data_IF_454626842826
#
_entry.id   IF_454626842826
#
_cell.length_a   1.000
_cell.length_b   1.000
_cell.length_c   1.000
_cell.angle_alpha   90.00
_cell.angle_beta   90.00
_cell.angle_gamma   90.00
#
_symmetry.space_group_name_H-M   'P 1'
#
loop_
_entity.id
_entity.type
_entity.pdbx_description
1 polymer ?
#
# COMPACT_ATOMS: atom_id res chain seq x y z
N UNK A 1 -20.08 15.15 14.00
CA UNK A 1 -19.58 16.21 14.74
C UNK A 1 -18.94 16.30 15.79
N UNK A 2 -18.69 14.21 16.38
CA UNK A 2 -17.37 13.90 17.66
C UNK A 2 -16.41 13.80 17.03
N UNK A 3 -16.11 13.06 15.85
CA UNK A 3 -15.22 12.79 15.01
C UNK A 3 -14.30 14.39 14.73
N UNK A 4 -15.39 15.60 13.98
CA UNK A 4 -14.64 16.68 14.01
C UNK A 4 -13.65 17.36 15.01
N UNK A 5 -13.93 16.87 16.26
CA UNK A 5 -13.82 17.35 17.46
C UNK A 5 -12.19 16.85 17.89
N UNK A 6 -12.78 15.23 17.73
CA UNK A 6 -11.12 14.16 17.66
C UNK A 6 -10.07 14.95 16.47
N UNK A 7 -10.62 15.20 15.38
CA UNK A 7 -9.63 15.73 14.31
C UNK A 7 -9.11 17.29 14.82
N UNK A 8 -9.89 17.96 15.76
CA UNK A 8 -8.69 19.01 16.10
C UNK A 8 -7.96 18.88 17.48
N UNK A 9 -8.60 17.99 18.44
CA UNK A 9 -7.66 17.88 20.05
C UNK A 9 -6.63 16.73 19.48
N UNK A 10 -7.60 15.66 18.45
CA UNK A 10 -6.12 14.68 18.61
C UNK A 10 -6.18 14.18 16.81
N UNK A 11 -5.06 14.95 16.64
CA UNK A 11 -5.69 14.65 15.12
C UNK A 11 -4.30 13.06 14.43
N UNK A 12 -3.48 12.99 15.24
CA UNK A 12 -2.43 11.77 15.38
C UNK A 12 -3.30 10.24 15.37
N UNK A 13 -4.54 10.52 15.71
CA UNK A 13 -5.05 9.67 16.33
C UNK A 13 -6.24 8.97 15.25
N UNK A 14 -6.68 9.87 13.92
CA UNK A 14 -7.38 9.51 13.32
C UNK A 14 -6.67 9.86 11.48
N UNK A 15 -5.33 10.59 11.76
CA UNK A 15 -4.62 10.55 10.23
C UNK A 15 -4.72 9.20 9.17
N UNK A 16 -4.51 7.93 10.37
CA UNK A 16 -3.87 7.06 9.56
C UNK A 16 -4.93 6.53 8.80
N UNK A 17 -6.74 6.00 10.08
CA UNK A 17 -7.42 6.01 9.99
C UNK A 17 -8.24 6.47 8.75
N UNK A 18 -8.36 7.60 8.70
CA UNK A 18 -9.44 8.70 7.73
C UNK A 18 -8.36 8.60 6.61
N UNK A 19 -6.82 8.57 6.59
CA UNK A 19 -6.60 8.42 5.41
C UNK A 19 -6.75 7.23 4.17
N UNK A 20 -7.18 5.99 5.29
CA UNK A 20 -7.42 4.73 4.50
C UNK A 20 -8.90 4.61 4.40
N UNK A 21 -9.97 5.84 4.71
CA UNK A 21 -10.66 5.51 4.27
C UNK A 21 -11.29 6.34 3.28
N UNK A 22 -10.13 7.44 2.81
CA UNK A 22 -11.03 8.08 2.03
C UNK A 22 -10.40 7.44 0.43
N UNK A 23 -9.60 6.57 0.26
CA UNK A 23 -9.46 5.66 -0.80
C UNK A 23 -10.51 4.69 -0.79
N UNK A 24 -11.59 4.41 -0.25
CA UNK A 24 -12.81 3.25 0.18
C UNK A 24 -13.34 3.58 -1.43
N UNK A 25 -14.21 2.56 -2.20
CA UNK A 25 -14.96 2.41 -2.83
C UNK A 25 -16.79 3.06 -2.45
N UNK A 26 -16.57 2.92 -1.41
CA UNK A 26 -17.62 3.44 -0.58
C UNK A 26 -18.06 4.96 -0.82
N UNK A 27 -19.00 5.63 -1.69
CA UNK A 27 -19.18 7.21 -1.73
C UNK A 27 -19.47 8.09 -0.45
N UNK A 28 -19.91 7.26 0.17
CA UNK A 28 -20.55 7.67 1.50
C UNK A 28 -19.99 7.75 2.30
N UNK A 29 -18.94 6.95 2.78
CA UNK A 29 -17.83 7.25 3.47
C UNK A 29 -16.84 7.85 2.86
N UNK A 30 -16.33 7.95 1.66
CA UNK A 30 -15.12 8.78 1.22
C UNK A 30 -15.83 9.91 1.11
N UNK A 31 -17.12 10.72 0.72
CA UNK A 31 -17.63 12.59 1.08
C UNK A 31 -17.24 12.44 3.18
N UNK A 32 -17.92 11.24 3.66
CA UNK A 32 -17.65 11.79 5.07
C UNK A 32 -16.30 11.69 5.59
N UNK A 33 -15.50 11.25 5.15
CA UNK A 33 -13.76 10.91 5.50
C UNK A 33 -13.25 12.52 4.46
N UNK A 34 -13.46 12.76 3.37
CA UNK A 34 -13.30 14.28 2.54
C UNK A 34 -13.51 15.27 3.80
N UNK A 35 -14.60 15.50 4.39
CA UNK A 35 -14.74 16.20 5.13
C UNK A 35 -14.15 16.69 6.41
N UNK A 36 -13.66 15.30 7.11
CA UNK A 36 -12.71 15.04 8.55
C UNK A 36 -11.23 15.45 7.90
N UNK A 37 -10.84 15.17 6.73
CA UNK A 37 -9.26 15.54 6.39
C UNK A 37 -9.28 16.95 6.21
N UNK A 38 -10.64 17.63 5.45
CA UNK A 38 -10.21 19.04 5.35
C UNK A 38 -10.52 19.99 6.36
N UNK A 39 -11.34 19.31 7.16
CA UNK A 39 -11.54 20.35 8.76
C UNK A 39 -9.95 19.78 9.68
N UNK A 40 -9.55 18.85 9.25
CA UNK A 40 -7.79 18.36 9.91
C UNK A 40 -7.20 19.55 8.85
N UNK A 41 -6.82 19.52 7.96
CA UNK A 41 -5.71 19.94 6.62
C UNK A 41 -6.24 21.76 7.56
N UNK A 42 -7.32 22.28 8.11
CA UNK A 42 -7.33 23.52 8.06
C UNK A 42 -6.43 24.07 9.83
N UNK A 43 -6.38 22.54 10.10
CA UNK A 43 -5.93 22.81 11.25
C UNK A 43 -4.33 22.58 11.78
N UNK A 44 -4.16 21.59 10.95
CA UNK A 44 -2.87 20.49 10.81
C UNK A 44 -2.34 20.49 9.23
N UNK A 45 -2.34 21.56 8.45
CA UNK A 45 -1.73 21.07 7.02
C UNK A 45 -0.94 19.97 6.87
N UNK A 46 0.04 20.45 7.55
CA UNK A 46 1.43 19.74 7.07
C UNK A 46 1.41 18.40 7.87
N UNK A 47 0.55 17.73 8.63
CA UNK A 47 0.40 16.25 9.52
C UNK A 47 -0.41 15.73 8.24
N UNK A 48 -1.55 16.54 7.49
CA UNK A 48 -2.03 15.69 6.71
C UNK A 48 -1.59 15.33 5.54
N UNK A 49 -0.47 16.56 5.12
CA UNK A 49 -0.02 16.42 3.62
C UNK A 49 1.10 15.16 3.75
N UNK A 50 1.84 15.00 5.04
CA UNK A 50 2.75 14.52 4.88
C UNK A 50 1.88 12.40 5.70
N UNK A 51 0.91 12.67 5.77
CA UNK A 51 0.23 11.14 6.05
C UNK A 51 -0.16 10.85 4.72
N UNK A 52 -0.83 11.96 4.02
CA UNK A 52 -1.14 11.64 2.61
C UNK A 52 0.14 10.70 1.71
N UNK A 53 1.46 11.37 2.18
CA UNK A 53 2.42 10.99 1.45
C UNK A 53 2.83 10.05 1.82
N UNK A 54 2.86 9.60 3.28
CA UNK A 54 3.73 8.37 3.64
C UNK A 54 2.85 7.38 3.32
N UNK A 55 1.48 7.53 3.34
CA UNK A 55 0.44 6.39 3.55
C UNK A 55 0.92 6.07 2.10
N UNK A 56 0.38 7.14 0.82
CA UNK A 56 1.03 6.98 -0.52
C UNK A 56 1.90 5.72 -0.89
N UNK A 57 2.97 6.28 -0.55
CA UNK A 57 4.20 5.72 -0.83
C UNK A 57 4.49 4.86 -0.30
N UNK A 58 4.35 4.18 0.57
CA UNK A 58 4.76 2.85 1.26
C UNK A 58 3.36 1.52 0.77
N UNK A 59 2.31 2.28 -0.05
CA UNK A 59 1.71 1.92 -0.25
C UNK A 59 2.32 1.15 -2.22
N UNK A 60 2.69 1.91 -2.40
CA UNK A 60 3.63 1.82 -3.80
C UNK A 60 5.38 0.86 -3.55
N UNK A 61 5.74 1.00 -2.00
CA UNK A 61 6.42 0.14 -1.58
C UNK A 61 6.22 -1.20 -0.98
N UNK A 62 4.62 -1.40 -0.88
CA UNK A 62 4.31 -2.72 -0.56
C UNK A 62 3.52 -3.02 -2.12
N UNK A 63 3.57 -2.97 -2.76
CA UNK A 63 2.94 -3.71 -4.41
C UNK A 63 3.83 -3.13 -5.13
N UNK A 64 5.08 -3.76 -6.02
CA UNK A 64 5.56 -3.22 -7.05
C UNK A 64 5.11 -3.46 -8.49
N UNK A 65 5.14 -2.57 -9.12
CA UNK A 65 4.53 -2.83 -11.13
C UNK A 65 4.88 -4.08 -11.51
N UNK A 66 6.49 -4.69 -10.92
CA UNK A 66 6.23 -5.80 -11.67
C UNK A 66 5.39 -7.04 -10.33
N UNK A 67 4.47 -7.05 -9.38
CA UNK A 67 3.54 -8.02 -8.99
C UNK A 67 2.36 -7.30 -9.67
N UNK A 68 1.92 -6.07 -9.65
CA UNK A 68 0.62 -6.08 -10.09
C UNK A 68 0.57 -6.47 -11.63
N UNK A 69 1.66 -6.48 -12.34
CA UNK A 69 1.54 -6.99 -13.89
C UNK A 69 1.79 -8.62 -13.76
N UNK A 70 2.56 -8.94 -12.86
CA UNK A 70 2.91 -10.50 -12.62
C UNK A 70 0.63 -11.23 -11.98
N UNK A 71 0.72 -10.68 -10.99
CA UNK A 71 -0.74 -10.93 -10.40
C UNK A 71 -1.86 -10.64 -11.31
N UNK A 72 -2.19 -9.59 -12.22
CA UNK A 72 -2.96 -9.39 -12.96
C UNK A 72 -2.92 -10.46 -14.73
N UNK A 73 -1.59 -10.49 -14.94
CA UNK A 73 -1.49 -11.28 -15.96
C UNK A 73 -1.84 -12.77 -15.95
N UNK A 74 -1.86 -13.26 -14.22
CA UNK A 74 -2.32 -14.60 -13.83
C UNK A 74 -4.00 -14.35 -13.70
N UNK A 75 -4.25 -13.56 -13.35
CA UNK A 75 -5.65 -13.33 -13.06
C UNK A 75 -6.76 -13.39 -14.60
N UNK A 76 -6.00 -12.89 -15.66
CA UNK A 76 -6.47 -12.39 -16.70
C UNK A 76 -6.29 -13.84 -16.85
N UNK A 77 -5.44 -14.22 -17.20
CA UNK A 77 -5.42 -15.94 -18.07
C UNK A 77 -6.12 -16.74 -17.13
N UNK A 78 -6.67 -16.59 -15.96
CA UNK A 78 -7.67 -17.86 -15.63
C UNK A 78 -8.59 -17.66 -16.06
N UNK A 79 -9.23 -16.03 -16.35
CA UNK A 79 -10.65 -15.61 -16.88
C UNK A 79 -10.45 -15.93 -17.77
N UNK A 80 -9.73 -16.15 -18.91
CA UNK A 80 -9.77 -16.30 -20.38
C UNK A 80 -9.56 -17.88 -20.46
N UNK A 81 -8.61 -18.68 -20.01
CA UNK A 81 -8.63 -20.33 -20.54
C UNK A 81 -9.26 -20.50 -19.69
N UNK A 82 -9.25 -20.50 -17.96
CA UNK A 82 -10.07 -21.59 -17.36
C UNK A 82 -11.53 -21.33 -17.37
N UNK A 83 -11.80 -20.04 -16.67
CA UNK A 83 -13.25 -19.27 -16.55
C UNK A 83 -14.11 -19.50 -18.14
N UNK A 84 -13.30 -19.21 -18.93
CA UNK A 84 -13.98 -18.87 -20.47
C UNK A 84 -14.41 -17.42 -20.50
N UNK A 85 -13.85 -16.34 -19.56
CA UNK A 85 -14.74 -14.93 -19.27
C UNK A 85 -13.55 -14.28 -20.18
N UNK A 86 -13.94 -13.82 -21.42
CA UNK A 86 -13.71 -13.07 -22.33
C UNK A 86 -13.77 -11.68 -21.51
N UNK A 87 -14.78 -10.97 -21.37
CA UNK A 87 -15.08 -10.05 -20.81
C UNK A 87 -14.28 -9.45 -19.62
N UNK A 88 -14.15 -10.23 -18.91
CA UNK A 88 -13.35 -10.12 -17.64
C UNK A 88 -12.18 -10.17 -17.69
N UNK A 89 -11.76 -10.77 -18.43
CA UNK A 89 -9.92 -10.20 -18.94
C UNK A 89 -9.54 -9.18 -20.05
N UNK A 90 -10.44 -8.60 -20.61
CA UNK A 90 -10.37 -7.24 -21.34
C UNK A 90 -10.41 -6.76 -20.22
N UNK A 91 -11.31 -6.43 -19.82
CA UNK A 91 -11.53 -5.61 -18.40
C UNK A 91 -10.28 -5.48 -17.37
N UNK A 92 -9.61 -6.61 -16.93
CA UNK A 92 -8.61 -6.84 -16.29
C UNK A 92 -7.11 -6.69 -17.04
N UNK A 93 -7.01 -6.65 -18.03
CA UNK A 93 -5.66 -6.23 -18.95
C UNK A 93 -6.28 -4.58 -19.05
N UNK A 94 -7.18 -4.11 -19.71
CA UNK A 94 -7.66 -3.31 -19.57
C UNK A 94 -7.50 -1.84 -18.31
N UNK A 95 -7.21 -2.28 -17.22
CA UNK A 95 -6.94 -1.77 -16.18
C UNK A 95 -5.73 -1.38 -15.86
N UNK A 96 -4.65 -3.16 -16.09
CA UNK A 96 -3.63 -2.76 -16.20
C UNK A 96 -2.77 -2.13 -16.97
N UNK A 97 -3.70 -1.45 -18.22
CA UNK A 97 -2.69 -0.30 -19.50
C UNK A 97 -3.44 0.76 -19.08
N UNK A 98 -4.51 0.91 -18.34
CA UNK A 98 -4.77 2.15 -17.73
C UNK A 98 -3.74 2.57 -16.95
N UNK A 99 -3.34 1.69 -15.93
CA UNK A 99 -2.49 2.09 -14.94
C UNK A 99 -1.12 2.78 -15.62
N UNK A 100 -0.90 1.81 -16.70
CA UNK A 100 0.11 2.38 -17.32
C UNK A 100 -0.04 3.40 -18.07
N UNK A 101 -0.97 3.69 -18.23
CA UNK A 101 -1.37 5.44 -19.24
C UNK A 101 -1.36 6.57 -18.55
N UNK A 102 -1.68 6.40 -16.82
CA UNK A 102 -2.20 7.40 -16.50
C UNK A 102 -0.97 7.34 -15.64
N UNK A 103 0.30 7.29 -16.23
CA UNK A 103 1.90 7.53 -15.73
C UNK A 103 2.71 8.90 -16.66
N UNK A 104 2.83 9.49 -15.55
CA UNK A 104 3.39 11.08 -15.58
C UNK A 104 5.27 10.83 -15.98
N UNK A 105 5.80 10.05 -17.05
CA UNK A 105 6.86 9.55 -17.08
C UNK A 105 7.87 10.72 -16.20
N UNK A 106 7.68 12.06 -16.26
CA UNK A 106 8.43 12.69 -15.51
C UNK A 106 8.90 12.69 -13.85
N UNK A 107 7.64 11.73 -13.41
CA UNK A 107 7.57 11.83 -11.43
C UNK A 107 7.59 10.56 -11.45
N UNK A 108 8.11 9.22 -12.24
CA UNK A 108 8.11 8.04 -11.85
C UNK A 108 9.67 7.87 -11.27
N UNK A 109 9.71 6.51 -10.37
CA UNK A 109 10.79 6.02 -9.62
C UNK A 109 11.61 5.29 -10.37
N UNK A 110 13.09 4.98 -10.41
CA UNK A 110 14.12 4.25 -11.21
C UNK A 110 13.50 2.76 -11.15
N UNK A 111 12.45 2.41 -9.98
CA UNK A 111 11.86 0.91 -10.71
C UNK A 111 11.03 0.91 -11.53
N UNK A 112 10.11 1.76 -11.58
CA UNK A 112 9.11 1.91 -12.53
C UNK A 112 9.73 2.45 -14.06
N UNK A 113 10.66 3.35 -14.48
CA UNK A 113 11.10 3.26 -15.24
C UNK A 113 11.86 1.76 -15.71
N UNK A 114 12.76 1.50 -15.11
CA UNK A 114 13.58 0.09 -15.40
C UNK A 114 12.47 -0.87 -16.00
N UNK A 115 11.02 -0.70 -15.42
CA UNK A 115 10.32 -1.68 -15.36
C UNK A 115 10.09 -1.37 -17.27
N UNK A 116 9.61 -0.13 -17.56
CA UNK A 116 9.11 0.47 -18.72
C UNK A 116 9.70 0.11 -19.61
N UNK A 117 10.97 0.41 -19.53
CA UNK A 117 12.35 0.29 -20.53
C UNK A 117 12.15 -1.17 -20.65
N UNK A 118 12.25 -1.88 -20.08
CA UNK A 118 12.12 -3.56 -19.90
C UNK A 118 11.46 -4.40 -21.23
N UNK A 119 9.89 -3.65 -20.14
CA UNK A 119 8.69 -4.88 -20.72
C UNK A 119 7.24 -3.90 -21.40
N UNK A 120 8.38 -2.41 -21.90
CA UNK A 120 6.84 -1.59 -21.87
C UNK A 120 6.52 -1.71 -23.86
N UNK A 121 7.36 -2.43 -24.85
CA UNK A 121 7.14 -2.65 -26.29
C UNK A 121 6.51 -3.16 -26.01
N UNK A 122 6.76 -4.73 -25.42
CA UNK A 122 6.28 -5.80 -25.26
C UNK A 122 4.86 -5.89 -25.01
N UNK A 123 4.23 -4.72 -23.97
CA UNK A 123 2.98 -4.80 -23.23
C UNK A 123 2.20 -4.08 -24.22
N UNK A 124 2.96 -2.47 -24.76
CA UNK A 124 2.65 -1.91 -25.56
C UNK A 124 1.70 -2.85 -26.86
N UNK A 125 2.95 -3.26 -27.52
CA UNK A 125 2.05 -4.36 -28.74
C UNK A 125 1.08 -5.15 -28.65
N UNK A 126 1.47 -5.92 -27.44
CA UNK A 126 0.13 -6.72 -26.70
C UNK A 126 -1.24 -6.21 -26.52
N UNK A 127 -1.28 -5.01 -26.44
CA UNK A 127 -2.35 -4.15 -26.19
C UNK A 127 -2.78 -3.89 -27.27
N UNK A 128 -2.05 -3.65 -28.80
CA UNK A 128 -2.36 -3.48 -29.71
C UNK A 128 -3.41 -4.60 -30.22
N UNK A 129 -2.80 -5.75 -30.21
CA UNK A 129 -3.50 -6.54 -30.77
C UNK A 129 -5.07 -7.36 -29.90
N UNK A 130 -5.11 -6.51 -28.68
CA UNK A 130 -6.02 -6.83 -27.94
C UNK A 130 -7.12 -5.95 -28.68
N UNK A 131 -6.54 -4.85 -28.62
CA UNK A 131 -7.56 -3.74 -29.86
C UNK A 131 -8.07 -3.70 -30.54
N UNK A 132 -7.19 -4.80 -31.85
CA UNK A 132 -8.14 -5.17 -32.88
C UNK A 132 -8.64 -6.56 -32.75
N UNK A 133 -8.25 -7.45 -31.41
CA UNK A 133 -9.04 -8.39 -31.31
C UNK A 133 -10.79 -7.91 -30.75
N UNK A 134 -10.88 -6.80 -29.90
CA UNK A 134 -12.01 -6.45 -29.70
C UNK A 134 -12.91 -5.95 -30.80
N UNK A 135 -12.44 -5.30 -32.04
CA UNK A 135 -12.87 -5.13 -33.15
C UNK A 135 -13.13 -6.29 -34.24
N UNK A 136 -12.32 -7.47 -34.37
CA UNK A 136 -12.64 -8.22 -35.22
C UNK A 136 -13.37 -9.07 -34.43
N UNK A 137 -13.20 -9.64 -33.25
CA UNK A 137 -13.31 -11.06 -32.59
C UNK A 137 -12.20 -11.95 -32.94
N UNK A 138 -11.59 -11.57 -33.58
CA UNK A 138 -10.81 -12.96 -34.36
C UNK A 138 -9.62 -13.32 -33.54
N UNK A 139 -9.92 -14.76 -33.30
CA UNK A 139 -9.27 -15.38 -31.87
C UNK A 139 -7.36 -15.62 -32.54
N UNK A 140 -7.14 -15.08 -33.49
CA UNK A 140 -5.38 -15.12 -34.27
C UNK A 140 -5.20 -13.84 -33.16
N UNK A 141 -5.75 -12.83 -33.10
CA UNK A 141 -5.32 -11.43 -32.66
C UNK A 141 -5.07 -11.61 -30.54
N UNK A 142 -6.34 -12.10 -30.48
CA UNK A 142 -5.58 -13.14 -28.86
C UNK A 142 -4.85 -13.41 -28.32
N UNK A 143 -4.71 -14.33 -29.35
CA UNK A 143 -3.15 -15.41 -29.05
C UNK A 143 -1.67 -14.66 -29.25
N UNK A 144 -1.85 -13.91 -30.05
CA UNK A 144 -0.68 -12.92 -30.77
C UNK A 144 -0.49 -11.83 -29.51
N UNK A 145 -1.59 -11.53 -29.05
CA UNK A 145 -1.85 -10.38 -27.91
C UNK A 145 -0.45 -11.54 -26.60
N UNK A 146 -1.73 -12.95 -26.07
CA UNK A 146 -1.42 -13.90 -25.23
C UNK A 146 0.43 -14.68 -25.65
N UNK A 147 0.99 -14.63 -26.83
CA UNK A 147 2.54 -14.88 -26.57
C UNK A 147 3.20 -13.95 -26.21
N UNK A 148 3.08 -12.35 -26.38
CA UNK A 148 3.30 -11.44 -25.61
C UNK A 148 3.17 -11.19 -23.97
N UNK A 149 2.54 -11.32 -23.87
CA UNK A 149 1.62 -11.69 -22.05
C UNK A 149 2.60 -12.80 -21.69
N UNK A 150 2.69 -13.93 -22.17
CA UNK A 150 3.62 -14.77 -21.41
C UNK A 150 4.86 -14.78 -21.74
N UNK A 151 5.48 -14.40 -22.59
CA UNK A 151 6.94 -13.54 -22.57
C UNK A 151 7.03 -13.37 -21.47
N UNK A 152 5.96 -11.69 -21.81
CA UNK A 152 6.66 -10.76 -20.12
C UNK A 152 6.37 -11.06 -18.80
N UNK A 153 5.52 -12.54 -18.63
CA UNK A 153 5.16 -12.90 -17.46
C UNK A 153 6.02 -13.66 -16.62
N UNK A 154 6.98 -14.41 -18.17
CA UNK A 154 7.90 -15.15 -17.68
C UNK A 154 9.40 -14.81 -16.74
N UNK A 155 9.20 -13.76 -17.43
CA UNK A 155 10.61 -12.84 -17.51
C UNK A 155 10.40 -12.16 -16.23
N UNK A 156 9.28 -11.40 -15.96
CA UNK A 156 8.79 -10.73 -14.43
C UNK A 156 8.97 -11.94 -13.20
N UNK A 157 8.66 -12.85 -13.71
CA UNK A 157 7.77 -14.08 -12.62
C UNK A 157 9.71 -14.55 -11.91
N UNK A 158 10.68 -14.75 -12.99
CA UNK A 158 12.06 -14.83 -12.95
C UNK A 158 12.85 -14.01 -11.90
N UNK A 159 12.42 -12.64 -11.96
CA UNK A 159 12.65 -11.27 -11.16
C UNK A 159 12.55 -11.37 -10.07
N UNK A 160 10.83 -12.02 -9.89
CA UNK A 160 10.53 -11.26 -8.73
C UNK A 160 10.65 -12.62 -7.70
N UNK A 161 11.20 -13.95 -8.14
CA UNK A 161 11.13 -14.63 -7.44
C UNK A 161 13.23 -14.66 -7.09
N UNK A 162 13.65 -13.66 -7.31
CA UNK A 162 15.33 -13.24 -7.23
C UNK A 162 15.65 -12.37 -5.83
N UNK A 163 13.67 -11.58 -6.09
CA UNK A 163 13.93 -10.03 -5.25
C UNK A 163 13.92 -10.32 -3.64
N UNK A 164 15.24 -10.47 -2.84
CA UNK A 164 15.06 -10.30 -1.43
C UNK A 164 14.84 -9.19 -0.93
N UNK A 165 15.61 -8.02 -1.32
CA UNK A 165 15.52 -6.63 -0.84
C UNK A 165 15.24 -5.47 -1.56
N UNK A 166 14.93 -4.51 -1.73
CA UNK A 166 14.23 -3.28 -2.08
C UNK A 166 15.13 -2.02 -1.40
N UNK A 167 15.62 -0.92 -2.12
CA UNK A 167 16.45 -0.26 -1.63
C UNK A 167 15.35 1.13 -2.05
N UNK A 168 14.75 1.74 -1.42
CA UNK A 168 13.60 2.72 -1.07
C UNK A 168 14.17 4.11 -1.85
N UNK A 169 15.55 4.59 -1.93
CA UNK A 169 15.84 5.27 -3.04
C UNK A 169 14.85 5.07 -4.30
N UNK A 170 15.02 3.88 -4.73
CA UNK A 170 14.67 3.00 -6.39
C UNK A 170 13.18 2.87 -6.26
N UNK A 171 12.69 2.91 -4.86
CA UNK A 171 10.93 2.63 -5.08
C UNK A 171 10.09 3.79 -4.56
N UNK A 172 10.94 4.25 -3.28
CA UNK A 172 9.78 5.81 -3.31
C UNK A 172 10.98 6.81 -3.07
N UNK A 173 11.76 7.69 -3.38
CA UNK A 173 12.40 8.69 -3.48
C UNK A 173 12.17 9.67 -2.35
N UNK A 174 10.67 9.75 -2.32
CA UNK A 174 10.22 10.63 -1.53
C UNK A 174 9.62 9.76 0.03
N UNK A 175 10.27 8.97 0.39
CA UNK A 175 9.88 8.19 1.39
C UNK A 175 11.48 8.25 2.12
N UNK A 176 12.84 8.01 1.07
CA UNK A 176 14.16 8.23 1.34
C UNK A 176 14.68 9.62 1.49
N UNK A 177 14.34 10.52 1.32
CA UNK A 177 14.30 12.08 1.39
C UNK A 177 13.48 12.28 3.15
N UNK A 178 12.34 12.00 3.07
CA UNK A 178 11.76 12.08 4.24
C UNK A 178 12.24 11.76 5.08
N UNK A 179 12.70 13.53 6.23
CA UNK A 179 12.89 13.71 7.38
C UNK A 179 12.36 14.54 8.31
N UNK A 180 12.63 14.54 9.92
CA UNK A 180 11.97 15.24 10.74
C UNK A 180 10.52 15.40 10.81
N UNK A 181 9.41 14.40 10.47
CA UNK A 181 7.96 14.65 10.09
C UNK A 181 7.25 14.93 11.38
N UNK A 182 6.15 15.44 10.98
CA UNK A 182 5.36 15.68 12.11
C UNK A 182 4.67 14.55 12.43
N UNK A 183 4.57 13.59 11.60
CA UNK A 183 3.72 12.47 11.89
C UNK A 183 4.20 11.39 12.82
N UNK A 184 3.08 11.22 13.57
CA UNK A 184 3.52 10.00 14.16
C UNK A 184 4.07 9.03 14.08
N UNK A 185 4.90 7.82 14.70
CA UNK A 185 5.14 6.92 14.26
C UNK A 185 4.19 5.31 13.98
N UNK A 186 3.44 4.83 13.39
CA UNK A 186 2.18 4.60 12.98
C UNK A 186 2.24 3.46 14.33
N UNK A 187 1.01 3.44 15.10
CA UNK A 187 1.09 2.50 16.35
C UNK A 187 1.36 3.34 17.90
N UNK A 188 2.47 4.20 17.93
CA UNK A 188 2.66 4.72 18.94
C UNK A 188 2.30 5.95 19.82
N UNK A 189 1.30 6.36 18.56
CA UNK A 189 0.20 7.33 19.05
C UNK A 189 -0.37 6.96 20.87
N UNK A 190 -0.51 7.70 21.77
CA UNK A 190 -1.36 7.19 23.13
C UNK A 190 -1.77 8.69 23.30
N UNK A 191 -3.32 8.33 23.99
CA UNK A 191 -3.94 10.03 24.10
C UNK A 191 -3.15 10.24 25.78
N UNK A 192 -2.13 9.19 26.66
CA UNK A 192 -1.34 9.71 27.83
C UNK A 192 -0.61 10.96 27.50
N UNK A 193 0.22 11.39 26.22
CA UNK A 193 0.50 12.39 25.95
C UNK A 193 0.29 13.90 26.04
N UNK A 194 -1.28 13.88 26.41
CA UNK A 194 -1.86 15.12 26.37
C UNK A 194 -1.56 15.66 28.17
N UNK A 195 -1.24 14.41 28.79
CA UNK A 195 -1.06 15.05 30.55
C UNK A 195 0.84 15.22 30.42
N UNK A 196 1.44 15.66 29.08
CA UNK A 196 2.94 16.41 29.42
C UNK A 196 4.11 15.29 29.84
N UNK A 197 3.73 14.10 30.27
CA UNK A 197 4.69 13.11 30.79
C UNK A 197 5.51 12.78 29.59
N UNK A 198 4.77 12.52 28.40
CA UNK A 198 5.73 11.93 27.45
C UNK A 198 5.49 12.56 25.85
N UNK A 199 6.39 12.81 25.10
CA UNK A 199 5.93 13.58 23.96
C UNK A 199 5.69 12.13 22.52
N UNK A 200 5.10 12.75 22.07
CA UNK A 200 4.51 12.22 20.46
C UNK A 200 6.36 11.97 19.76
N UNK A 201 6.29 10.18 20.09
CA UNK A 201 7.31 9.86 18.36
C UNK A 201 6.78 9.64 17.38
N UNK A 202 7.49 10.84 16.95
CA UNK A 202 7.68 11.50 15.51
C UNK A 202 8.09 10.72 14.68
N UNK A 203 8.28 10.57 13.23
CA UNK A 203 9.31 9.65 12.22
C UNK A 203 10.33 10.70 12.09
N UNK A 204 11.50 10.78 12.72
CA UNK A 204 12.50 11.03 12.33
C UNK A 204 13.37 10.60 10.90
N UNK A 205 13.16 9.04 10.31
CA UNK A 205 13.54 9.01 9.30
C UNK A 205 12.77 7.35 8.89
N UNK A 206 13.53 7.01 7.30
CA UNK A 206 13.23 5.63 6.73
C UNK A 206 14.45 5.23 6.54
N UNK A 207 14.76 3.71 7.15
CA UNK A 207 15.82 3.32 6.93
C UNK A 207 15.85 2.51 4.88
N UNK A 208 17.17 3.02 4.21
CA UNK A 208 17.12 2.95 3.31
C UNK A 208 16.70 1.09 2.18
N UNK A 209 16.69 0.29 3.28
CA UNK A 209 16.70 -0.76 2.70
C UNK A 209 15.46 -1.70 3.57
N UNK A 210 14.93 -2.03 2.37
CA UNK A 210 13.52 -2.71 2.58
C UNK A 210 13.37 -3.84 2.57
N UNK A 211 13.50 -4.97 3.31
CA UNK A 211 13.43 -6.81 3.25
C UNK A 211 12.54 -7.17 2.46
N UNK A 212 12.21 -8.08 1.71
CA UNK A 212 11.03 -9.02 0.92
C UNK A 212 11.01 -10.27 2.00
N UNK A 213 9.97 -10.70 2.27
CA UNK A 213 10.04 -11.69 2.83
C UNK A 213 9.65 -12.97 1.86
N UNK A 214 10.75 -13.57 1.66
CA UNK A 214 9.86 -15.08 0.83
C UNK A 214 8.72 -15.61 1.50
N UNK A 215 7.41 -15.77 0.82
CA UNK A 215 6.60 -16.16 1.20
C UNK A 215 5.50 -16.22 0.03
N UNK A 216 4.42 -16.42 0.16
CA UNK A 216 3.36 -16.22 -1.23
C UNK A 216 2.93 -14.80 -1.26
N UNK A 217 3.05 -14.29 -0.04
CA UNK A 217 2.03 -13.12 -0.20
C UNK A 217 3.40 -11.72 -0.28
N UNK A 218 4.37 -12.13 0.02
CA UNK A 218 6.09 -11.73 -0.64
C UNK A 218 5.64 -10.17 0.74
N UNK A 219 5.52 -10.11 1.67
CA UNK A 219 5.63 -8.60 2.81
C UNK A 219 6.45 -8.36 2.60
N UNK A 220 7.23 -6.83 3.01
CA UNK A 220 8.25 -5.90 2.90
C UNK A 220 8.42 -5.58 4.52
N UNK A 221 9.57 -6.06 4.86
CA UNK A 221 9.77 -5.64 6.76
C UNK A 221 10.87 -4.54 5.99
N UNK A 222 9.93 -3.03 6.32
CA UNK A 222 10.70 -1.43 6.62
C UNK A 222 10.71 -1.07 7.97
N UNK A 223 11.56 -0.64 8.11
CA UNK A 223 12.18 0.04 9.65
C UNK A 223 12.02 1.21 9.95
N UNK A 224 11.61 2.64 10.21
CA UNK A 224 11.63 3.56 10.64
C UNK A 224 11.97 4.01 11.96
N UNK A 225 12.68 5.17 11.95
CA UNK A 225 13.85 5.68 13.08
C UNK A 225 12.64 6.75 13.60
N UNK A 226 12.55 6.40 14.77
CA UNK A 226 11.89 7.43 15.41
C UNK A 226 12.33 8.75 16.11
N UNK A 227 11.96 9.91 16.23
CA UNK A 227 12.45 10.92 17.11
C UNK A 227 12.55 10.64 18.75
N UNK A 228 12.53 9.49 19.24
CA UNK A 228 12.89 9.09 20.39
C UNK A 228 14.48 8.24 19.94
N UNK A 229 15.33 8.13 19.18
CA UNK A 229 15.96 7.43 18.12
C UNK A 229 15.87 5.73 18.23
N UNK A 230 14.82 5.42 18.73
CA UNK A 230 14.47 3.90 18.32
C UNK A 230 14.18 3.36 16.87
N UNK A 231 14.50 2.41 16.60
CA UNK A 231 14.28 1.68 14.95
C UNK A 231 12.74 0.67 15.55
N UNK A 232 11.70 0.97 14.42
CA UNK A 232 10.56 0.71 14.51
C UNK A 232 10.20 -0.31 13.39
N UNK A 233 10.25 -1.94 13.71
CA UNK A 233 9.83 -2.37 12.11
C UNK A 233 8.53 -2.53 12.45
N UNK A 234 8.27 -2.47 11.11
CA UNK A 234 6.77 -2.89 10.16
C UNK A 234 6.94 -3.68 9.28
N UNK A 235 5.91 -4.98 8.91
CA UNK A 235 5.44 -5.48 7.68
C UNK A 235 4.19 -4.89 7.05
N UNK A 236 4.74 -4.25 5.99
CA UNK A 236 3.76 -4.05 4.49
C UNK A 236 3.44 -5.36 4.13
N UNK A 237 1.97 -5.16 4.23
CA UNK A 237 0.98 -6.63 3.47
C UNK A 237 0.24 -5.29 2.29
N UNK A 238 0.72 -6.32 0.94
CA UNK A 238 0.25 -4.76 0.49
C UNK A 238 -1.20 -5.53 -0.47
N UNK A 239 -1.35 -6.89 -0.44
CA UNK A 239 -2.51 -7.74 -0.40
C UNK A 239 -3.31 -8.29 0.12
N UNK A 240 -3.53 -7.92 1.42
CA UNK A 240 -4.30 -7.88 2.40
C UNK A 240 -5.19 -6.89 3.08
N UNK A 241 -6.12 -7.17 3.52
CA UNK A 241 -7.52 -6.44 4.13
C UNK A 241 -6.49 -6.61 5.76
N UNK A 242 -5.91 -5.89 6.04
CA UNK A 242 -5.58 -5.70 7.59
C UNK A 242 -6.68 -4.96 8.35
N UNK A 243 -7.78 -4.50 7.95
CA UNK A 243 -9.01 -4.44 9.33
C UNK A 243 -9.08 -5.71 9.86
N UNK A 244 -9.49 -6.60 9.33
CA UNK A 244 -9.61 -8.01 10.77
C UNK A 244 -8.60 -8.02 11.87
N UNK A 245 -7.30 -8.19 11.26
CA UNK A 245 -6.11 -8.28 12.61
C UNK A 245 -6.22 -6.93 13.30
N UNK A 246 -6.50 -5.78 13.06
CA UNK A 246 -6.37 -4.60 13.67
C UNK A 246 -7.78 -5.35 14.53
N UNK A 247 -9.34 -5.72 14.13
CA UNK A 247 -10.02 -5.77 14.98
C UNK A 247 -9.98 -6.83 15.58
N UNK A 248 -9.15 -7.71 16.08
CA UNK A 248 -8.52 -8.61 16.74
C UNK A 248 -7.81 -8.33 17.88
N UNK A 249 -6.91 -7.04 17.38
CA UNK A 249 -5.60 -6.60 18.22
C UNK A 249 -6.34 -5.98 19.08
N UNK A 250 -7.64 -5.27 18.66
CA UNK A 250 -8.33 -4.67 19.60
C UNK A 250 -9.10 -5.29 21.04
N UNK A 251 -9.92 -6.78 20.21
CA UNK A 251 -9.94 -7.92 21.35
C UNK A 251 -9.40 -7.55 22.14
N UNK A 252 -7.73 -8.22 21.56
CA UNK A 252 -6.82 -8.63 22.56
C UNK A 252 -6.54 -7.37 23.74
N UNK A 253 -6.70 -6.46 23.54
CA UNK A 253 -6.22 -4.95 23.54
C UNK A 253 -7.40 -5.43 25.47
N UNK A 254 -8.88 -5.43 24.55
CA UNK A 254 -9.84 -5.57 25.47
C UNK A 254 -9.56 -6.72 26.85
N UNK A 255 -9.21 -7.78 26.05
CA UNK A 255 -8.98 -8.99 27.34
C UNK A 255 -7.66 -8.68 28.11
N UNK A 256 -6.51 -7.93 27.88
CA UNK A 256 -5.65 -7.46 28.36
C UNK A 256 -5.77 -6.58 29.27
N UNK A 257 -6.94 -5.62 29.15
CA UNK A 257 -7.86 -5.08 30.20
C UNK A 257 -8.43 -5.61 31.42
N UNK A 258 -9.22 -6.79 31.08
CA UNK A 258 -10.20 -7.22 32.01
C UNK A 258 -9.35 -8.19 32.70
N UNK A 259 -7.67 -9.07 32.48
CA UNK A 259 -7.46 -10.04 32.87
C UNK A 259 -6.68 -8.96 34.40
N UNK A 260 -6.16 -7.45 33.37
CA UNK A 260 -5.04 -6.95 34.62
C UNK A 260 -6.13 -6.29 35.93
N UNK A 261 -7.62 -6.60 35.60
CA UNK A 261 -8.32 -5.89 36.81
C UNK A 261 -8.60 -7.70 37.40
N UNK A 262 -8.24 -8.71 37.05
CA UNK A 262 -8.55 -9.48 37.59
C UNK A 262 -7.25 -9.89 38.56
N UNK A 263 -7.78 -9.93 40.35
CA UNK A 263 -6.54 -9.82 41.43
C UNK A 263 -5.54 -11.20 41.32
N UNK A 264 -6.36 -12.41 40.68
CA UNK A 264 -4.79 -13.12 40.53
C UNK A 264 -4.36 -13.61 39.89
N UNK A 265 -4.50 -12.88 38.33
CA UNK A 265 -4.22 -13.28 37.44
C UNK A 265 -3.16 -12.24 36.65
N UNK A 266 -3.53 -11.02 37.44
CA UNK A 266 -2.57 -10.18 37.15
C UNK A 266 -0.85 -10.00 37.79
N UNK A 267 -0.96 -11.14 39.29
CA UNK A 267 0.28 -11.29 39.33
C UNK A 267 1.15 -12.76 38.71
N UNK A 268 0.57 -12.98 38.17
CA UNK A 268 1.00 -14.24 36.69
C UNK A 268 1.36 -13.61 35.74
N UNK A 269 2.14 -12.32 35.59
CA UNK A 269 2.61 -11.78 34.43
C UNK A 269 2.25 -11.95 33.20
N UNK A 270 1.12 -12.38 32.66
CA UNK A 270 0.59 -12.56 31.69
C UNK A 270 0.34 -11.55 30.98
N UNK A 271 1.30 -11.03 29.94
CA UNK A 271 1.33 -9.81 29.41
C UNK A 271 1.36 -10.56 27.68
#
# INVERSE_FOLDING_TARGET
>A
DLLMRVAREHPQALVYPITVTSSTASAARKKAAKRIIDEMEKTHPDLVKEAKLVSGEMMAVAITWHETWYQGLEDAANMYFTEKDQQGMLDKLGELHATWSSVDRVSETMRVLSFIHSYGRDLHEAWNWIEKFKVSGAAVHVNQAWELYTTVFRKIKKQIMKLDELHLEHVSPKLAIAEDLTLAVPGTYSETYKNHTQSVVRIQSFLPSVTVIVSKQRPRRMSIVGSDGKTYQFLLKGHEDLRQDERVMQLFGLINVLLDKTIGIAKLGVK
#
